data_IF_288159337265
#
_entry.id   IF_288159337265
#
_cell.length_a   1.000
_cell.length_b   1.000
_cell.length_c   1.000
_cell.angle_alpha   90.00
_cell.angle_beta   90.00
_cell.angle_gamma   90.00
#
_symmetry.space_group_name_H-M   'P 1'
#
loop_
_entity.id
_entity.type
_entity.pdbx_description
1 polymer ?
#
# COMPACT_ATOMS: atom_id res chain seq x y z
N UNK A 1 17.17 -9.49 14.82
CA UNK A 1 16.47 -9.54 14.15
C UNK A 1 15.78 -7.82 14.15
N UNK A 2 14.85 -7.41 14.97
CA UNK A 2 14.50 -6.03 15.07
C UNK A 2 15.24 -4.64 14.47
N UNK A 3 16.54 -4.79 14.73
CA UNK A 3 17.51 -3.80 14.13
C UNK A 3 17.39 -3.57 12.53
N UNK A 4 17.90 -5.13 11.67
CA UNK A 4 17.50 -4.88 10.30
C UNK A 4 16.24 -4.68 9.63
N UNK A 5 15.21 -4.97 10.42
CA UNK A 5 13.75 -4.30 10.08
C UNK A 5 13.41 -2.78 10.36
N UNK A 6 14.26 -2.24 11.09
CA UNK A 6 14.26 -0.81 11.30
C UNK A 6 14.66 -0.14 10.59
N UNK A 7 15.96 -0.65 10.45
CA UNK A 7 17.11 -0.14 9.22
C UNK A 7 16.55 -0.18 7.45
N UNK A 8 15.93 -1.07 7.65
CA UNK A 8 15.75 -1.12 6.22
C UNK A 8 14.31 -0.01 5.85
N UNK A 9 13.30 -0.31 6.89
CA UNK A 9 12.20 0.81 6.63
C UNK A 9 12.71 2.04 7.09
N UNK A 10 13.55 2.39 7.54
CA UNK A 10 14.12 3.89 7.59
C UNK A 10 15.14 4.18 6.16
N UNK A 11 15.64 3.06 5.42
CA UNK A 11 16.17 3.24 4.50
C UNK A 11 15.14 3.71 3.34
N UNK A 12 14.24 2.74 3.36
CA UNK A 12 13.07 2.88 2.44
C UNK A 12 12.08 3.90 1.93
N UNK A 13 12.28 4.67 3.83
CA UNK A 13 11.32 5.65 3.95
C UNK A 13 12.04 6.73 3.19
N UNK A 14 13.47 6.83 3.75
CA UNK A 14 14.42 8.25 3.25
C UNK A 14 14.45 8.30 1.22
N UNK A 15 14.41 6.92 0.74
CA UNK A 15 14.45 6.49 -0.30
C UNK A 15 13.26 7.36 -1.25
N UNK A 16 11.60 6.67 -0.44
CA UNK A 16 10.44 7.66 -0.72
C UNK A 16 10.53 9.22 -0.85
N UNK A 17 10.88 9.61 0.25
CA UNK A 17 11.08 11.09 0.68
C UNK A 17 11.92 12.14 -0.34
N UNK A 18 12.97 11.04 -0.80
CA UNK A 18 14.14 11.30 -1.86
C UNK A 18 13.26 12.10 -3.11
N UNK A 19 12.36 10.80 -3.65
CA UNK A 19 11.93 10.60 -5.03
C UNK A 19 10.34 11.65 -4.58
N UNK A 20 9.60 11.65 -3.99
CA UNK A 20 8.40 12.77 -3.64
C UNK A 20 9.21 13.96 -3.97
N UNK A 21 10.23 14.30 -3.28
CA UNK A 21 10.81 15.69 -3.53
C UNK A 21 11.49 16.21 -4.67
N UNK A 22 12.25 14.99 -5.57
CA UNK A 22 12.87 15.16 -6.71
C UNK A 22 11.83 15.01 -8.05
N UNK A 23 10.80 14.42 -7.92
CA UNK A 23 9.52 14.58 -8.54
C UNK A 23 8.55 16.02 -8.15
N UNK A 24 8.46 16.01 -7.25
CA UNK A 24 8.03 17.60 -7.15
C UNK A 24 8.67 18.90 -7.45
N UNK A 25 9.79 18.98 -7.10
CA UNK A 25 10.72 19.94 -7.92
C UNK A 25 10.45 19.83 -9.59
N UNK A 26 10.55 18.38 -10.13
CA UNK A 26 10.32 18.92 -11.60
C UNK A 26 9.05 18.94 -12.00
N UNK A 27 7.95 18.63 -11.28
CA UNK A 27 6.60 18.91 -11.80
C UNK A 27 6.59 20.56 -11.59
N UNK A 28 6.88 21.33 -10.52
CA UNK A 28 7.14 22.34 -10.53
C UNK A 28 7.58 23.28 -11.52
N UNK A 29 8.68 22.73 -11.95
CA UNK A 29 9.70 23.58 -13.63
C UNK A 29 8.62 23.14 -14.63
N UNK A 30 8.17 22.04 -14.72
CA UNK A 30 7.32 21.32 -15.78
C UNK A 30 5.93 21.25 -15.60
N UNK A 31 5.25 21.79 -14.94
CA UNK A 31 3.70 21.40 -15.16
C UNK A 31 2.91 20.80 -16.20
N UNK A 32 2.01 19.35 -16.06
CA UNK A 32 1.59 18.31 -16.94
C UNK A 32 0.51 19.48 -17.37
N UNK A 33 0.32 19.75 -18.73
CA UNK A 33 -0.78 20.77 -19.34
C UNK A 33 -1.52 19.80 -19.62
N UNK A 34 -2.80 19.25 -18.85
CA UNK A 34 -3.52 18.57 -19.23
C UNK A 34 -4.11 17.90 -17.63
N UNK A 35 -5.32 16.49 -17.92
CA UNK A 35 -5.69 15.93 -16.81
C UNK A 35 -4.84 15.19 -16.13
N UNK A 36 -4.33 14.96 -15.13
CA UNK A 36 -3.66 13.88 -14.31
C UNK A 36 -4.12 12.94 -14.74
N UNK A 37 -3.53 11.60 -15.31
CA UNK A 37 -3.49 10.46 -15.90
C UNK A 37 -3.13 9.61 -15.32
N UNK A 38 -3.02 7.94 -15.22
CA UNK A 38 -2.19 7.41 -14.55
C UNK A 38 -0.72 7.11 -14.68
N UNK A 39 -0.38 7.78 -15.59
CA UNK A 39 0.54 7.63 -16.64
C UNK A 39 1.13 8.83 -16.03
N UNK A 40 0.96 9.73 -15.81
CA UNK A 40 1.68 11.50 -15.09
C UNK A 40 2.65 11.37 -15.11
N UNK A 41 2.85 10.42 -13.85
CA UNK A 41 4.94 9.76 -13.66
C UNK A 41 5.58 9.52 -14.45
N UNK A 42 5.13 8.70 -15.68
CA UNK A 42 6.20 8.48 -16.70
C UNK A 42 6.63 9.73 -17.65
N UNK A 43 5.45 10.50 -17.96
CA UNK A 43 5.55 11.66 -18.59
C UNK A 43 6.35 12.47 -18.12
N UNK A 44 6.50 12.98 -16.85
CA UNK A 44 7.39 13.90 -15.91
C UNK A 44 8.58 13.22 -15.88
N UNK A 45 8.85 11.94 -16.19
CA UNK A 45 9.77 11.20 -16.53
C UNK A 45 11.31 11.66 -17.23
N UNK A 46 10.60 11.76 -18.50
CA UNK A 46 11.15 12.51 -20.15
C UNK A 46 12.01 13.88 -19.98
N UNK A 47 11.70 14.76 -18.71
CA UNK A 47 12.68 15.70 -18.39
C UNK A 47 14.00 15.15 -17.33
N UNK A 48 13.65 13.94 -17.47
CA UNK A 48 15.21 13.66 -16.57
C UNK A 48 15.87 13.27 -17.42
N UNK A 49 15.75 12.24 -18.50
CA UNK A 49 16.69 11.97 -19.45
C UNK A 49 15.77 11.19 -20.35
N UNK A 50 16.01 11.09 -21.28
CA UNK A 50 15.45 10.29 -22.74
C UNK A 50 14.82 8.95 -22.40
N UNK A 51 16.03 8.49 -22.09
CA UNK A 51 15.20 6.94 -21.79
C UNK A 51 14.62 6.53 -20.13
N UNK A 52 14.31 7.41 -19.23
CA UNK A 52 13.86 7.47 -17.88
C UNK A 52 12.42 6.81 -17.78
N UNK A 53 11.35 7.67 -18.96
CA UNK A 53 10.46 6.38 -19.29
C UNK A 53 10.00 5.26 -18.91
N UNK A 54 11.46 4.51 -19.85
CA UNK A 54 11.40 3.26 -19.73
C UNK A 54 11.77 2.58 -19.16
N UNK A 55 12.58 2.76 -18.65
CA UNK A 55 13.19 2.21 -17.37
C UNK A 55 12.35 2.19 -15.81
N UNK A 56 11.57 3.20 -15.69
CA UNK A 56 10.77 3.64 -14.85
C UNK A 56 9.58 2.24 -15.03
N UNK A 57 9.14 2.23 -16.32
CA UNK A 57 7.90 1.63 -16.59
C UNK A 57 7.80 0.14 -16.54
N UNK A 58 9.26 -0.64 -16.68
CA UNK A 58 10.13 -1.47 -16.33
C UNK A 58 10.00 -1.85 -15.03
N UNK A 59 10.94 -0.96 -13.72
CA UNK A 59 10.81 -1.25 -12.74
C UNK A 59 9.78 -1.22 -12.11
N UNK A 60 8.13 -0.85 -12.81
CA UNK A 60 7.08 -0.77 -11.75
C UNK A 60 6.92 -1.80 -12.12
N UNK A 61 6.54 -2.26 -13.30
CA UNK A 61 5.82 -3.63 -13.71
C UNK A 61 6.38 -4.75 -13.07
N UNK A 62 7.87 -4.81 -13.21
CA UNK A 62 8.75 -5.68 -12.31
C UNK A 62 8.70 -5.89 -10.53
N UNK A 63 8.21 -4.44 -9.78
CA UNK A 63 8.03 -4.27 -8.76
C UNK A 63 6.90 -4.79 -8.32
N UNK A 64 5.95 -4.18 -9.16
CA UNK A 64 4.38 -4.87 -8.93
C UNK A 64 3.95 -6.24 -9.37
N UNK A 65 4.66 -6.72 -9.74
CA UNK A 65 4.68 -8.23 -10.27
C UNK A 65 5.31 -9.41 -9.07
N UNK A 66 6.45 -8.59 -8.98
CA UNK A 66 7.11 -8.93 -7.41
C UNK A 66 6.01 -8.76 -6.19
N UNK A 67 5.54 -7.73 -5.86
CA UNK A 67 5.09 -7.88 -4.57
C UNK A 67 3.20 -8.59 -4.73
N UNK A 68 3.39 -8.71 -5.90
CA UNK A 68 1.67 -9.36 -6.18
C UNK A 68 1.68 -10.71 -6.10
N UNK A 69 2.73 -11.20 -6.59
CA UNK A 69 3.42 -12.61 -6.22
C UNK A 69 3.65 -13.53 -4.62
N UNK A 70 4.39 -12.08 -3.86
CA UNK A 70 4.22 -12.03 -2.46
C UNK A 70 3.13 -12.17 -1.62
N UNK A 71 2.21 -11.20 -1.95
CA UNK A 71 1.42 -11.46 -1.40
C UNK A 71 0.23 -11.97 -1.98
N UNK A 72 -0.12 -12.89 -3.32
CA UNK A 72 -0.47 -14.22 -3.22
C UNK A 72 -0.07 -15.54 -2.33
N UNK A 73 1.18 -15.81 -2.59
CA UNK A 73 1.86 -16.48 -1.36
C UNK A 73 1.08 -16.49 0.03
N UNK A 74 1.41 -15.00 0.27
CA UNK A 74 1.10 -15.05 1.23
C UNK A 74 -0.28 -15.23 2.15
N UNK A 75 -1.20 -14.40 1.31
CA UNK A 75 -2.63 -14.55 1.45
C UNK A 75 -3.35 -16.19 1.44
N UNK A 76 -2.67 -16.83 0.77
CA UNK A 76 -2.80 -18.07 -0.12
C UNK A 76 -2.04 -19.30 0.98
N UNK A 77 -1.61 -18.80 2.01
CA UNK A 77 -0.75 -19.18 3.11
C UNK A 77 -1.79 -19.12 4.53
N UNK A 78 -2.03 -17.49 4.65
CA UNK A 78 -3.18 -17.65 5.32
C UNK A 78 -4.57 -18.09 5.51
N UNK A 79 -5.13 -18.19 4.25
CA UNK A 79 -6.21 -18.33 4.08
C UNK A 79 -6.98 -19.91 4.38
N UNK A 80 -5.09 -21.03 4.23
CA UNK A 80 -5.18 -22.69 4.52
C UNK A 80 -4.88 -22.76 5.82
N UNK A 81 -4.20 -21.80 6.25
CA UNK A 81 -4.04 -21.50 8.30
C UNK A 81 -5.46 -21.56 8.83
N UNK A 82 -5.93 -20.32 8.66
CA UNK A 82 -7.22 -19.61 9.22
C UNK A 82 -8.23 -20.48 9.00
N UNK A 83 -8.37 -21.32 7.52
CA UNK A 83 -9.24 -22.06 7.70
C UNK A 83 -9.43 -24.29 8.24
N UNK A 84 -8.16 -23.52 9.36
CA UNK A 84 -7.98 -24.93 9.33
C UNK A 84 -7.76 -26.19 8.77
N UNK A 85 -6.43 -25.61 7.74
CA UNK A 85 -6.42 -26.63 6.43
C UNK A 85 -7.69 -27.03 5.83
N UNK A 86 -8.90 -26.68 5.88
CA UNK A 86 -10.18 -27.01 5.48
C UNK A 86 -10.20 -26.34 3.97
N UNK A 87 -9.61 -25.36 3.30
CA UNK A 87 -9.25 -24.67 2.65
C UNK A 87 -7.92 -24.84 1.79
N UNK A 88 -7.52 -25.73 0.55
CA UNK A 88 -6.47 -25.65 0.46
C UNK A 88 -5.56 -24.55 -0.35
N UNK A 89 -4.68 -24.22 -0.65
CA UNK A 89 -3.54 -23.01 -0.92
C UNK A 89 -3.94 -22.99 -2.32
N UNK A 90 -4.29 -24.05 -3.13
CA UNK A 90 -4.65 -23.55 -4.52
C UNK A 90 -6.28 -22.98 -4.77
N UNK A 91 -6.97 -23.17 -4.00
CA UNK A 91 -8.24 -22.57 -3.94
C UNK A 91 -8.34 -21.60 -3.25
N UNK A 92 -7.45 -21.54 -2.07
CA UNK A 92 -6.98 -19.79 -1.94
C UNK A 92 -6.81 -19.33 -3.64
N UNK A 93 -5.71 -19.61 -3.77
CA UNK A 93 -5.13 -18.79 -5.06
C UNK A 93 -6.42 -18.73 -6.45
N UNK A 94 -7.54 -19.58 -6.69
CA UNK A 94 -8.04 -19.17 -7.65
C UNK A 94 -9.32 -18.64 -6.88
N UNK A 95 -9.86 -18.45 -5.52
CA UNK A 95 -10.52 -16.96 -5.35
C UNK A 95 -10.32 -15.78 -4.99
N UNK A 96 -9.28 -15.79 -4.47
CA UNK A 96 -8.35 -14.70 -4.53
C UNK A 96 -8.30 -13.94 -5.94
N UNK A 97 -7.71 -15.06 -7.18
CA UNK A 97 -7.65 -14.36 -8.40
C UNK A 97 -9.09 -14.01 -9.16
N UNK A 98 -9.89 -15.19 -8.60
CA UNK A 98 -11.22 -14.81 -9.17
C UNK A 98 -11.81 -13.16 -8.80
N UNK A 99 -11.58 -13.14 -7.26
CA UNK A 99 -11.81 -11.89 -6.92
C UNK A 99 -10.98 -10.64 -7.46
N UNK A 100 -9.92 -10.73 -7.26
CA UNK A 100 -9.55 -9.32 -8.34
C UNK A 100 -9.67 -9.04 -9.49
N UNK A 101 -9.93 -10.22 -10.41
CA UNK A 101 -10.31 -9.98 -11.56
C UNK A 101 -11.93 -9.23 -11.50
N UNK A 102 -12.85 -9.90 -10.51
CA UNK A 102 -14.30 -8.76 -10.54
C UNK A 102 -13.74 -7.69 -10.21
N UNK A 103 -12.82 -7.34 -8.79
CA UNK A 103 -12.71 -5.92 -9.07
C UNK A 103 -11.89 -5.32 -9.74
N UNK A 104 -10.80 -5.43 -10.64
CA UNK A 104 -10.38 -5.01 -11.59
C UNK A 104 -11.75 -4.44 -12.73
N UNK A 105 -12.83 -5.65 -12.90
CA UNK A 105 -13.36 -5.50 -14.08
C UNK A 105 -14.54 -4.10 -13.32
N UNK A 106 -15.09 -3.99 -12.12
CA UNK A 106 -15.63 -3.40 -11.53
C UNK A 106 -15.29 -1.81 -11.34
N UNK A 107 -14.51 -1.59 -10.73
CA UNK A 107 -13.86 -0.42 -10.33
C UNK A 107 -12.41 0.00 -11.09
N UNK A 108 -12.74 1.50 -10.74
CA UNK A 108 -10.97 2.47 -11.78
C UNK A 108 -10.25 2.21 -10.69
N UNK A 109 -9.09 2.32 -11.01
CA UNK A 109 -8.04 2.21 -10.17
C UNK A 109 -7.25 2.77 -8.71
N UNK A 110 -8.37 4.10 -9.45
CA UNK A 110 -8.51 5.48 -8.38
C UNK A 110 -9.32 4.57 -6.46
N UNK A 111 -10.23 3.99 -7.45
CA UNK A 111 -11.19 3.34 -6.36
C UNK A 111 -10.73 2.34 -5.89
N UNK A 112 -9.90 1.37 -6.60
CA UNK A 112 -9.03 0.27 -6.38
C UNK A 112 -8.42 0.82 -4.97
N UNK A 113 -7.38 1.78 -5.12
CA UNK A 113 -6.34 2.17 -4.44
C UNK A 113 -6.81 2.56 -2.96
N UNK A 114 -8.24 3.45 -2.81
CA UNK A 114 -8.77 3.98 -2.14
C UNK A 114 -9.34 2.88 -1.24
N UNK A 115 -10.33 1.17 -1.71
CA UNK A 115 -10.68 0.40 -0.97
C UNK A 115 -9.65 -0.01 -0.26
N UNK A 116 -8.21 -0.52 -0.88
CA UNK A 116 -7.35 -1.06 -0.51
C UNK A 116 -6.46 0.12 0.67
N UNK A 117 -6.29 0.98 0.63
CA UNK A 117 -6.49 2.30 1.80
C UNK A 117 -6.85 1.83 3.01
N UNK A 118 -8.35 1.78 2.60
CA UNK A 118 -9.05 1.55 4.09
C UNK A 118 -9.23 0.29 4.55
N UNK A 119 -8.94 -0.95 3.59
CA UNK A 119 -8.27 -1.97 4.42
C UNK A 119 -7.50 -2.38 4.82
N UNK A 120 -6.51 -1.52 4.43
CA UNK A 120 -5.18 -1.39 5.69
C UNK A 120 -5.62 -0.44 6.77
N UNK A 121 -6.15 0.58 6.74
CA UNK A 121 -6.53 1.29 7.30
C UNK A 121 -7.04 0.77 8.87
N UNK A 122 -7.93 -0.64 8.26
CA UNK A 122 -9.01 -1.22 9.26
C UNK A 122 -8.26 -2.47 9.86
N UNK A 123 -7.14 -2.65 9.43
CA UNK A 123 -6.33 -3.50 9.76
C UNK A 123 -5.42 -3.41 10.90
N UNK A 124 -4.30 -1.65 10.46
CA UNK A 124 -4.05 -1.00 11.57
C UNK A 124 -5.27 -0.66 12.85
N UNK A 125 -6.11 -0.61 12.58
CA UNK A 125 -6.98 -0.11 13.37
C UNK A 125 -7.59 -1.34 14.90
N UNK A 126 -7.49 -2.49 14.10
CA UNK A 126 -7.42 -3.66 14.92
C UNK A 126 -6.63 -4.15 15.59
N UNK A 127 -5.09 -4.19 14.86
CA UNK A 127 -3.87 -4.16 15.45
C UNK A 127 -3.46 -3.54 16.74
N UNK A 128 -3.95 -1.47 16.53
CA UNK A 128 -3.90 -0.80 17.55
C UNK A 128 -4.71 -1.26 18.89
N UNK A 129 -6.20 -1.64 18.25
CA UNK A 129 -6.80 -2.63 19.43
C UNK A 129 -6.41 -3.77 20.17
N UNK A 130 -5.65 -4.24 19.21
CA UNK A 130 -4.60 -6.06 20.04
C UNK A 130 -4.03 -5.11 20.97
N UNK A 131 -2.88 -4.19 20.67
CA UNK A 131 -2.01 -3.54 21.33
C UNK A 131 -2.64 -2.74 22.99
N UNK A 132 -3.48 -2.03 22.59
CA UNK A 132 -4.24 -1.50 23.60
C UNK A 132 -4.73 -2.45 24.63
N UNK A 133 -5.53 -3.35 24.43
CA UNK A 133 -5.50 -4.62 25.16
C UNK A 133 -4.44 -5.13 26.49
N UNK A 134 -3.15 -5.39 25.28
CA UNK A 134 -2.40 -5.72 26.22
C UNK A 134 -1.48 -4.91 27.08
N UNK A 135 -1.45 -3.49 26.43
CA UNK A 135 -0.67 -2.55 27.43
C UNK A 135 -1.27 -1.67 28.66
N UNK A 136 -3.09 -1.72 28.52
CA UNK A 136 -3.43 -1.41 29.57
C UNK A 136 -3.52 -1.08 30.70
N UNK A 137 -2.68 -2.25 31.32
CA UNK A 137 -2.38 -2.52 32.71
C UNK A 137 -0.76 -2.09 32.42
N UNK A 138 0.23 -2.35 31.86
CA UNK A 138 1.80 -2.61 31.58
C UNK A 138 2.23 -0.54 30.90
N UNK A 139 1.97 -0.34 30.16
CA UNK A 139 2.75 0.90 30.08
C UNK A 139 1.53 1.63 29.38
N UNK A 140 1.14 2.66 29.94
CA UNK A 140 0.21 4.11 29.37
C UNK A 140 0.76 4.88 28.30
N UNK A 141 2.08 4.79 28.47
CA UNK A 141 2.41 5.86 27.26
C UNK A 141 2.29 4.97 25.43
N UNK A 142 2.28 4.01 25.90
CA UNK A 142 2.49 2.52 24.74
C UNK A 142 1.01 2.32 24.45
N UNK A 143 0.01 2.54 25.33
CA UNK A 143 -1.65 2.82 25.47
C UNK A 143 -2.08 4.04 25.13
N UNK A 144 -1.82 4.97 25.15
CA UNK A 144 -1.90 5.81 24.92
C UNK A 144 -1.51 6.60 22.78
N UNK A 145 -0.29 6.07 22.88
CA UNK A 145 0.14 6.03 21.50
C UNK A 145 -0.93 5.14 20.34
N UNK A 146 -0.89 3.87 20.81
CA UNK A 146 -2.01 2.96 20.32
C UNK A 146 -3.43 3.56 19.74
N UNK A 147 -3.96 4.49 21.11
CA UNK A 147 -5.54 4.72 21.20
C UNK A 147 -5.03 6.08 20.15
N UNK A 148 -4.13 6.79 20.14
CA UNK A 148 -3.72 7.98 18.84
C UNK A 148 -3.94 7.47 17.60
N UNK A 149 -2.66 6.37 17.18
CA UNK A 149 -2.89 5.75 15.66
C UNK A 149 -4.28 5.04 15.56
N UNK A 150 -4.98 4.67 16.35
CA UNK A 150 -6.34 3.78 16.22
C UNK A 150 -7.24 4.68 15.97
N UNK A 151 -7.10 6.30 16.75
CA UNK A 151 -8.76 6.92 16.21
C UNK A 151 -7.77 7.73 14.49
N UNK A 152 -6.71 7.81 14.47
CA UNK A 152 -6.36 8.21 13.27
C UNK A 152 -6.70 7.39 11.88
N UNK A 153 -6.34 5.83 12.24
CA UNK A 153 -6.96 4.47 11.48
C UNK A 153 -8.47 4.62 10.91
N UNK A 154 -9.16 4.86 12.31
CA UNK A 154 -10.80 5.17 11.80
C UNK A 154 -11.38 6.28 10.96
N UNK A 155 -10.45 7.28 11.42
CA UNK A 155 -10.91 8.41 10.85
C UNK A 155 -10.37 8.35 9.17
N UNK A 156 -9.19 7.55 8.89
CA UNK A 156 -9.20 7.44 7.40
C UNK A 156 -10.20 6.55 6.76
N UNK A 157 -10.53 5.44 7.27
CA UNK A 157 -11.71 4.42 7.19
C UNK A 157 -13.02 5.34 6.96
N UNK A 158 -13.58 5.97 7.53
CA UNK A 158 -14.81 6.43 7.85
C UNK A 158 -14.56 8.28 6.48
N UNK A 159 -14.04 8.68 6.40
CA UNK A 159 -13.94 9.79 5.79
C UNK A 159 -12.82 10.06 4.95
N UNK A 160 -11.78 9.00 4.44
CA UNK A 160 -10.81 8.92 3.25
C UNK A 160 -11.98 8.50 1.85
N UNK A 161 -11.44 9.68 1.06
CA UNK A 161 -12.30 9.26 0.03
C UNK A 161 -11.08 9.64 -1.16
N UNK A 162 -11.44 8.46 -2.75
CA UNK A 162 -10.85 8.73 -3.63
C UNK A 162 -10.58 9.80 -3.55
N UNK A 163 -9.35 10.08 -5.07
CA UNK A 163 -9.04 11.15 -5.30
C UNK A 163 -10.02 11.02 -6.65
N UNK A 164 -10.83 11.88 -6.74
CA UNK A 164 -11.68 12.45 -7.54
C UNK A 164 -11.23 13.10 -8.96
N UNK A 165 -10.81 12.42 -10.28
CA UNK A 165 -9.90 13.08 -11.52
C UNK A 165 -11.35 13.68 -11.94
#
# INVERSE_FOLDING_TARGET
>A
MLFRSRNAQLLSTGIYIIFILLFSLVFQLHPLSGEISDTSVIDIAKYVFWGAPIFLFIAAVTSQLSAALADFAGNGGLVNEVSQQRVSVKVAYVVIAAACIVLVWSFDIFEIISFASKGFALYYFFQCLSSMWVHFRIAKAKFVFSLCVGILCLLVVLFGQPFES
#
